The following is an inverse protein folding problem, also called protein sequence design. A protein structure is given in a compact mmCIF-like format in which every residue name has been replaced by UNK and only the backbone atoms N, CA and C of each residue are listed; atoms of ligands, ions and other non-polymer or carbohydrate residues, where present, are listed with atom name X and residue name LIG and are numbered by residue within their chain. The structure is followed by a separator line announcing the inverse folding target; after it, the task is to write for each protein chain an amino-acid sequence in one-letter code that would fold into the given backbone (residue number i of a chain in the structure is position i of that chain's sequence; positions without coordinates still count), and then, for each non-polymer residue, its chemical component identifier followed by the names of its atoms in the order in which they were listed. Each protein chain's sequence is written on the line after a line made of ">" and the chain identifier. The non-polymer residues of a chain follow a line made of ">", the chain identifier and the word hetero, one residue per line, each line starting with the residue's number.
data_IF_640695819450
#
_entry.id   IF_640695819450
#
_cell.length_a   1.000
_cell.length_b   1.000
_cell.length_c   1.000
_cell.angle_alpha   90.00
_cell.angle_beta   90.00
_cell.angle_gamma   90.00
#
_symmetry.space_group_name_H-M   'P 1'
#
loop_
_entity.id
_entity.type
_entity.pdbx_description
1 polymer ?
#
# COMPACT_ATOMS: atom_id res chain seq x y z
N UNK A 1 -0.41 4.40 5.11
CA UNK A 1 -1.48 3.97 4.81
C UNK A 1 -1.86 2.28 4.99
N UNK A 2 -3.18 1.52 4.62
CA UNK A 2 -3.10 -0.22 4.33
C UNK A 2 -3.49 -0.22 3.04
N UNK A 3 -5.17 -0.11 3.11
CA UNK A 3 -6.21 -0.14 2.04
C UNK A 3 -6.25 0.70 1.16
N UNK A 4 -5.72 1.83 1.59
CA UNK A 4 -5.61 3.07 0.77
C UNK A 4 -4.68 2.47 -0.34
N UNK A 5 -3.64 2.41 -0.47
CA UNK A 5 -2.61 1.90 -1.48
C UNK A 5 -3.16 0.62 -2.41
N UNK A 6 -3.30 -0.26 -1.85
CA UNK A 6 -4.47 -0.93 -2.78
C UNK A 6 -5.12 -0.32 -3.80
N UNK A 7 -6.24 0.21 -2.99
CA UNK A 7 -7.30 1.47 -3.95
C UNK A 7 -6.57 1.89 -4.92
N UNK A 8 -5.35 2.64 -4.84
CA UNK A 8 -5.02 3.58 -5.54
C UNK A 8 -4.07 2.71 -6.68
N UNK A 9 -3.40 1.47 -6.26
CA UNK A 9 -2.69 0.83 -7.02
C UNK A 9 -4.04 0.32 -8.31
N UNK A 10 -5.23 -0.49 -7.56
CA UNK A 10 -5.85 -1.07 -8.39
C UNK A 10 -6.73 0.50 -9.40
N UNK A 11 -6.82 2.01 -8.50
CA UNK A 11 -7.25 2.83 -10.11
C UNK A 11 -6.02 2.91 -10.68
N UNK A 12 -5.12 2.85 -10.86
CA UNK A 12 -3.87 3.23 -11.43
C UNK A 12 -3.76 2.17 -12.85
N UNK A 13 -4.07 1.14 -12.02
CA UNK A 13 -4.38 -0.41 -13.11
C UNK A 13 -5.32 -0.43 -13.73
N UNK A 14 -6.68 0.13 -13.71
CA UNK A 14 -7.32 0.60 -14.03
C UNK A 14 -7.29 1.77 -15.15
N UNK A 15 -6.68 2.62 -15.22
CA UNK A 15 -5.98 3.70 -16.20
C UNK A 15 -5.01 3.52 -16.88
N UNK A 16 -4.32 2.44 -16.81
CA UNK A 16 -3.21 1.97 -17.76
C UNK A 16 -3.17 0.21 -17.79
N UNK A 17 -4.18 -0.03 -18.69
CA UNK A 17 -4.81 -1.47 -18.57
C UNK A 17 -3.52 -2.51 -19.65
N UNK A 18 -2.89 -1.68 -20.06
CA UNK A 18 -1.86 -2.07 -20.99
C UNK A 18 -0.24 -2.43 -20.30
N UNK A 19 -0.49 -1.77 -19.48
CA UNK A 19 0.56 -2.13 -18.23
C UNK A 19 0.24 -3.41 -17.29
N UNK A 20 1.27 -4.11 -16.95
CA UNK A 20 1.38 -4.91 -15.98
C UNK A 20 0.99 -4.66 -14.44
N UNK A 21 -0.52 -5.43 -14.36
CA UNK A 21 -1.09 -4.80 -13.00
C UNK A 21 -0.45 -4.49 -12.15
N UNK A 22 0.91 -5.92 -11.68
CA UNK A 22 1.73 -5.89 -10.40
C UNK A 22 2.59 -4.23 -10.41
N UNK A 23 2.80 -3.85 -11.24
CA UNK A 23 3.67 -2.60 -11.83
C UNK A 23 2.87 -1.11 -10.47
N UNK A 24 1.69 -1.08 -10.72
CA UNK A 24 1.15 -0.47 -9.83
C UNK A 24 0.51 -0.88 -8.35
N UNK A 25 0.01 -2.23 -8.24
CA UNK A 25 -0.53 -2.50 -7.27
C UNK A 25 0.11 -3.17 -6.26
N UNK A 26 1.08 -3.92 -6.60
CA UNK A 26 2.72 -4.00 -5.94
C UNK A 26 3.36 -2.84 -5.50
N UNK A 27 3.29 -2.13 -6.82
CA UNK A 27 4.09 -0.82 -6.81
C UNK A 27 3.76 0.17 -5.62
N UNK A 28 2.48 0.30 -5.39
CA UNK A 28 1.73 1.31 -4.07
C UNK A 28 1.86 0.96 -2.70
N UNK A 29 2.29 -0.03 -2.46
CA UNK A 29 2.96 -1.24 -1.06
C UNK A 29 4.34 -1.24 -1.09
N UNK A 30 5.07 -1.04 -2.17
CA UNK A 30 6.45 -1.46 -2.19
C UNK A 30 7.62 -0.95 -1.09
N UNK A 31 7.06 0.41 -1.01
CA UNK A 31 7.94 0.96 0.38
C UNK A 31 7.40 0.47 1.75
N UNK A 32 6.47 -0.26 2.04
CA UNK A 32 5.85 -0.80 3.10
C UNK A 32 6.08 -2.34 3.32
N UNK A 33 6.73 -2.86 1.75
CA UNK A 33 7.59 -4.01 1.84
C UNK A 33 8.81 -4.09 2.00
N UNK A 34 9.60 -3.10 2.03
CA UNK A 34 10.92 -2.69 2.48
C UNK A 34 11.08 -2.20 3.86
N UNK A 35 9.73 -1.59 4.42
CA UNK A 35 9.69 -1.23 5.78
C UNK A 35 9.81 -2.94 6.47
N UNK A 36 8.81 -3.56 6.27
CA UNK A 36 8.59 -4.67 7.35
C UNK A 36 10.15 -5.57 7.25
N UNK A 37 10.47 -5.68 6.42
CA UNK A 37 11.73 -6.22 5.63
C UNK A 37 12.86 -5.37 6.59
N UNK A 38 12.93 -3.98 6.96
CA UNK A 38 13.80 -3.15 7.38
C UNK A 38 13.80 -3.16 8.41
N UNK A 39 12.41 -3.63 8.98
CA UNK A 39 12.16 -3.47 10.79
C UNK A 39 12.52 -5.09 11.31
N UNK A 40 12.42 -6.14 10.61
CA UNK A 40 12.80 -7.40 11.05
C UNK A 40 14.29 -7.86 10.99
N UNK A 41 15.13 -6.58 10.28
CA UNK A 41 16.45 -6.35 10.29
C UNK A 41 17.25 -5.45 11.32
N UNK A 42 16.28 -4.74 11.95
CA UNK A 42 16.43 -3.88 12.88
C UNK A 42 17.14 -2.37 12.16
N UNK A 43 16.90 -2.22 10.84
CA UNK A 43 17.25 -1.03 10.37
C UNK A 43 16.66 0.08 10.59
N UNK A 44 15.05 -0.74 10.81
CA UNK A 44 14.03 0.33 11.12
C UNK A 44 14.06 0.37 12.31
N UNK A 45 13.40 1.21 13.59
CA UNK A 45 13.26 0.86 14.57
C UNK A 45 11.57 1.52 14.79
N UNK A 46 10.09 0.47 15.46
CA UNK A 46 9.34 0.82 16.01
C UNK A 46 9.46 0.56 17.44
N UNK A 47 8.70 1.17 17.90
CA UNK A 47 7.90 0.69 19.60
C UNK A 47 6.80 0.62 19.59
N UNK A 48 6.21 -0.42 20.39
CA UNK A 48 4.88 -0.54 20.81
C UNK A 48 4.45 0.63 21.91
N UNK A 49 3.40 1.16 21.01
CA UNK A 49 2.41 2.34 21.74
C UNK A 49 0.55 1.85 21.44
N UNK A 50 0.02 1.15 22.73
CA UNK A 50 -1.30 0.76 22.48
C UNK A 50 -2.44 2.11 22.78
N UNK A 51 -1.83 3.63 22.73
CA UNK A 51 -2.44 4.81 22.41
C UNK A 51 -2.13 5.36 20.74
N UNK A 52 -1.23 4.46 19.98
CA UNK A 52 -1.13 4.75 18.84
C UNK A 52 -2.24 4.80 17.75
N UNK A 53 -3.48 4.67 17.35
CA UNK A 53 -4.59 4.85 16.37
C UNK A 53 -3.94 5.17 14.93
N UNK A 54 -4.63 4.71 14.04
CA UNK A 54 -6.06 4.17 14.15
C UNK A 54 -5.64 2.57 14.32
N UNK A 55 -4.75 2.19 14.47
CA UNK A 55 -4.85 0.45 13.87
C UNK A 55 -3.56 -0.15 14.15
N UNK A 56 -2.70 0.93 14.57
CA UNK A 56 -0.74 0.31 13.99
C UNK A 56 -0.33 -0.35 15.16
N UNK A 57 -1.05 0.83 16.57
CA UNK A 57 -0.59 0.96 17.50
C UNK A 57 1.13 0.41 17.94
N UNK A 58 1.57 0.62 17.19
CA UNK A 58 3.13 1.30 17.19
C UNK A 58 3.57 2.61 16.89
N UNK A 59 4.64 3.40 17.36
CA UNK A 59 5.29 4.54 17.02
C UNK A 59 6.49 4.45 16.04
N UNK A 60 6.53 5.06 14.68
CA UNK A 60 7.44 4.44 13.68
C UNK A 60 8.66 5.34 14.19
N UNK A 61 9.32 5.32 14.98
CA UNK A 61 10.85 6.06 15.61
C UNK A 61 11.54 5.87 14.82
N UNK A 62 12.15 5.28 13.69
CA UNK A 62 12.73 5.26 12.60
C UNK A 62 12.86 4.36 11.81
N UNK A 63 11.78 4.84 10.75
CA UNK A 63 11.42 4.65 8.90
C UNK A 63 12.49 5.18 7.84
N UNK A 64 13.49 6.27 7.88
CA UNK A 64 13.89 6.97 7.46
C UNK A 64 14.65 6.47 6.15
N UNK A 65 15.05 5.16 5.96
CA UNK A 65 15.84 4.03 4.68
C UNK A 65 14.52 3.67 3.67
N UNK A 66 13.70 3.88 4.12
CA UNK A 66 12.17 3.13 3.13
C UNK A 66 11.27 4.37 3.46
N UNK A 67 10.56 5.30 4.32
CA UNK A 67 10.08 6.38 4.38
C UNK A 67 10.30 7.99 4.28
N UNK A 68 11.32 8.20 4.22
CA UNK A 68 12.18 9.48 3.89
C UNK A 68 11.58 9.99 2.65
N UNK A 69 11.52 11.21 2.20
CA UNK A 69 11.05 11.77 0.55
C UNK A 69 12.65 11.23 -0.04
N UNK A 70 13.60 11.34 0.11
CA UNK A 70 14.79 11.61 -0.59
C UNK A 70 14.60 9.67 -1.16
N UNK A 71 14.49 8.65 0.15
CA UNK A 71 14.84 7.55 -0.14
C UNK A 71 13.15 7.49 -0.62
N UNK A 72 12.04 7.66 -0.66
CA UNK A 72 10.77 7.18 -1.98
C UNK A 72 11.34 7.64 -3.05
N UNK A 73 11.90 8.29 -3.15
CA UNK A 73 12.21 8.91 -4.74
C UNK A 73 12.93 7.57 -5.49
N UNK A 74 14.42 7.53 -4.41
CA UNK A 74 15.17 6.32 -4.40
C UNK A 74 14.63 5.02 -4.83
N UNK A 75 13.71 4.62 -4.38
CA UNK A 75 13.04 3.33 -4.10
C UNK A 75 12.07 3.09 -5.16
N UNK A 76 11.22 4.23 -5.25
CA UNK A 76 10.21 4.71 -6.58
C UNK A 76 11.07 3.99 -8.22
N UNK A 77 12.35 4.93 -8.08
CA UNK A 77 12.99 4.47 -8.92
C UNK A 77 13.59 3.05 -9.43
N UNK A 78 14.19 2.81 -8.15
CA UNK A 78 14.12 1.01 -8.06
C UNK A 78 13.16 -0.11 -8.97
N UNK A 79 11.89 0.52 -8.06
CA UNK A 79 10.79 -0.25 -8.46
C UNK A 79 10.07 -0.12 -10.36
N UNK A 80 10.67 1.51 -10.54
CA UNK A 80 10.59 1.43 -12.04
C UNK A 80 11.49 0.69 -13.10
N UNK A 81 12.69 0.83 -12.39
CA UNK A 81 13.57 -0.24 -13.22
C UNK A 81 13.17 -1.79 -13.57
N UNK A 82 12.57 -2.24 -12.28
CA UNK A 82 12.20 -3.46 -12.79
C UNK A 82 10.91 -3.98 -13.98
N UNK A 83 10.76 -3.06 -14.44
CA UNK A 83 9.59 -2.41 -15.39
C UNK A 83 10.50 -1.53 -16.72
N UNK A 84 11.44 -1.32 -16.53
CA UNK A 84 11.54 -0.68 -18.12
C UNK A 84 12.01 -1.17 -19.57
N UNK A 85 11.78 -3.04 -19.23
CA UNK A 85 11.85 -3.77 -20.37
C UNK A 85 10.42 -3.31 -21.01
N UNK A 86 9.64 -3.03 -19.76
CA UNK A 86 7.90 -3.33 -20.48
C UNK A 86 7.69 -2.04 -21.47
N UNK A 87 8.67 -1.17 -21.33
CA UNK A 87 8.41 0.22 -22.19
C UNK A 87 8.16 1.56 -21.39
N UNK A 88 8.69 2.41 -21.33
CA UNK A 88 8.58 4.09 -20.62
C UNK A 88 7.43 4.30 -19.73
N UNK A 89 6.38 4.00 -20.39
CA UNK A 89 4.72 3.84 -19.82
C UNK A 89 5.00 2.65 -18.27
N UNK A 90 5.44 1.88 -18.56
CA UNK A 90 5.26 0.89 -17.96
C UNK A 90 6.25 0.92 -16.68
N UNK A 91 7.12 1.49 -16.71
CA UNK A 91 8.64 2.39 -15.57
C UNK A 91 8.06 3.50 -15.36
N UNK A 92 7.18 4.07 -15.95
CA UNK A 92 6.78 5.34 -15.24
C UNK A 92 5.65 5.72 -14.39
N UNK A 93 4.68 4.72 -14.69
CA UNK A 93 3.22 3.73 -14.26
C UNK A 93 3.97 3.50 -12.87
N UNK A 94 4.96 2.54 -12.90
CA UNK A 94 5.48 2.01 -11.85
C UNK A 94 5.73 2.95 -10.93
N UNK A 95 6.64 3.89 -11.14
CA UNK A 95 7.20 4.91 -10.68
C UNK A 95 6.25 5.98 -9.40
N UNK A 96 5.17 6.16 -10.47
CA UNK A 96 3.81 6.91 -10.02
C UNK A 96 3.84 6.42 -8.65
N UNK A 97 3.44 4.68 -8.96
CA UNK A 97 2.72 4.38 -7.67
C UNK A 97 3.02 4.13 -6.44
N UNK A 98 4.85 4.36 -6.81
CA UNK A 98 5.34 3.50 -5.67
C UNK A 98 5.75 5.11 -4.81
N UNK A 99 6.06 5.58 -6.02
CA UNK A 99 6.42 7.69 -5.28
C UNK A 99 5.09 7.62 -4.63
N UNK A 100 3.79 7.72 -5.09
CA UNK A 100 2.50 7.68 -4.45
C UNK A 100 2.21 7.37 -3.08
N UNK A 101 2.54 6.29 -2.80
CA UNK A 101 2.88 6.08 -1.77
C UNK A 101 3.34 6.87 -0.18
N UNK A 102 4.05 6.96 -0.44
CA UNK A 102 4.63 9.05 0.11
C UNK A 102 3.65 9.79 0.55
N UNK A 103 3.28 10.19 -0.80
CA UNK A 103 2.28 11.23 -1.28
C UNK A 103 0.90 10.94 -0.83
N UNK A 104 0.43 9.99 -0.36
CA UNK A 104 -0.90 9.26 0.61
C UNK A 104 -0.62 9.33 1.99
N UNK A 105 0.56 9.04 2.31
CA UNK A 105 1.11 8.75 3.73
C UNK A 105 0.93 9.96 4.36
N UNK A 106 1.36 11.00 3.93
CA UNK A 106 1.34 12.65 4.25
C UNK A 106 0.70 12.75 5.04
N UNK A 107 -0.80 13.04 4.94
CA UNK A 107 -1.66 13.66 5.91
C UNK A 107 -1.47 12.27 6.98
N UNK A 108 -1.42 11.41 6.97
CA UNK A 108 -1.50 10.02 7.98
C UNK A 108 -0.40 10.23 8.84
N UNK A 109 0.87 9.87 8.56
CA UNK A 109 2.02 10.27 9.52
C UNK A 109 2.29 11.37 10.20
N UNK A 110 2.92 11.11 11.67
CA UNK A 110 2.95 11.49 12.51
C UNK A 110 3.95 12.91 13.30
N UNK A 111 4.73 13.04 12.16
CA UNK A 111 5.67 13.53 11.65
C UNK A 111 7.16 13.32 11.65
N UNK A 112 7.19 11.86 11.20
CA UNK A 112 8.01 10.77 11.49
C UNK A 112 8.55 10.47 9.87
N UNK A 113 7.98 11.10 8.95
CA UNK A 113 8.81 11.00 7.43
C UNK A 113 9.54 11.96 7.38
N UNK A 114 10.77 11.72 7.41
CA UNK A 114 11.99 12.42 7.35
C UNK A 114 12.51 12.92 5.70
N UNK A 115 12.74 14.12 5.71
CA UNK A 115 13.22 14.73 4.32
C UNK A 115 14.13 13.45 3.80
N UNK A 116 15.14 13.23 4.47
CA UNK A 116 16.57 12.14 3.84
C UNK A 116 16.62 11.49 5.24
N UNK A 117 17.81 10.45 5.01
CA UNK A 117 17.54 9.64 6.25
C UNK A 117 18.48 10.32 7.17
N UNK A 118 18.41 10.58 8.36
CA UNK A 118 18.41 11.29 9.73
C UNK A 118 18.39 12.26 9.59
N UNK A 119 17.76 13.31 9.10
CA UNK A 119 17.16 14.47 8.41
C UNK A 119 16.45 15.22 9.56
N UNK A 120 16.81 16.38 10.22
CA UNK A 120 15.98 16.64 11.09
C UNK A 120 14.48 17.45 11.00
N UNK A 121 14.87 17.38 9.50
CA UNK A 121 13.05 18.05 8.73
C UNK A 121 12.23 16.94 8.79
N UNK A 122 11.52 17.01 9.08
CA UNK A 122 10.04 15.92 8.79
C UNK A 122 8.83 16.28 8.75
N UNK A 123 8.15 15.40 7.93
CA UNK A 123 6.86 15.83 7.51
C UNK A 123 5.58 14.70 7.93
N UNK A 124 4.47 15.22 7.43
CA UNK A 124 3.42 14.54 8.44
C UNK A 124 2.20 15.36 8.90
N UNK A 125 0.98 15.23 8.42
CA UNK A 125 0.32 15.90 8.97
C UNK A 125 -0.45 15.81 10.48
N UNK A 126 -0.14 14.17 10.61
CA UNK A 126 -0.48 13.81 12.03
C UNK A 126 -2.14 13.33 11.95
N UNK A 127 -2.51 13.07 10.64
CA UNK A 127 -3.92 12.04 11.34
C UNK A 127 -3.91 11.24 12.12
N UNK A 128 -3.18 10.32 12.20
CA UNK A 128 -3.55 8.99 12.84
C UNK A 128 -3.30 9.40 14.35
N UNK A 129 -2.98 10.17 14.95
CA UNK A 129 -2.68 10.49 15.95
C UNK A 129 -3.78 11.70 16.16
N UNK A 130 -4.23 12.51 15.41
CA UNK A 130 -4.95 13.82 16.19
C UNK A 130 -6.33 13.61 15.93
N UNK A 131 -6.78 12.34 14.70
CA UNK A 131 -7.86 11.78 14.35
C UNK A 131 -8.54 10.35 14.68
N UNK A 132 -7.19 9.74 15.13
CA UNK A 132 -7.77 8.72 15.86
C UNK A 132 -8.48 7.62 14.48
N UNK A 133 -9.51 7.09 15.13
CA UNK A 133 -10.64 6.10 14.21
C UNK A 133 -11.10 6.75 12.93
N UNK A 134 -11.55 7.94 13.15
CA UNK A 134 -11.49 8.94 12.28
C UNK A 134 -10.55 9.52 11.14
N UNK A 135 -9.18 9.17 11.29
CA UNK A 135 -8.24 8.79 10.08
C UNK A 135 -8.39 7.77 9.56
N UNK A 136 -8.88 6.27 10.24
CA UNK A 136 -9.30 4.68 9.57
C UNK A 136 -10.26 5.39 8.20
N UNK A 137 -11.37 6.32 9.10
CA UNK A 137 -12.51 6.26 8.14
C UNK A 137 -12.61 7.00 7.05
N UNK A 138 -11.37 8.01 7.25
CA UNK A 138 -10.54 8.63 5.82
C UNK A 138 -9.69 8.20 5.19
N UNK A 139 -9.26 7.25 4.93
CA UNK A 139 -8.49 6.29 4.55
C UNK A 139 -9.82 5.04 3.72
N UNK A 140 -10.79 4.96 4.32
CA UNK A 140 -11.46 4.07 4.20
C UNK A 140 -12.66 5.18 2.90
N UNK A 141 -12.48 5.84 3.11
CA UNK A 141 -13.20 7.27 2.18
C UNK A 141 -12.73 7.63 0.48
N UNK A 142 -11.15 7.68 1.06
CA UNK A 142 -10.32 7.75 0.18
C UNK A 142 -10.67 6.36 -1.06
N UNK A 143 -9.95 4.59 0.07
CA UNK A 143 -10.45 3.72 -0.75
C UNK A 143 -11.50 3.64 -1.46
N UNK A 144 -12.79 3.89 -0.65
CA UNK A 144 -13.90 3.68 -1.39
C UNK A 144 -14.00 4.40 -2.83
N UNK A 145 -13.61 5.44 -2.86
CA UNK A 145 -13.23 6.89 -4.62
C UNK A 145 -12.64 5.65 -5.29
N UNK A 146 -11.03 5.99 -4.83
CA UNK A 146 -10.39 5.09 -6.28
C UNK A 146 -11.18 3.64 -6.23
N UNK A 147 -11.30 3.14 -5.36
CA UNK A 147 -12.00 1.57 -6.07
C UNK A 147 -13.53 2.25 -6.68
N UNK A 148 -13.88 2.63 -6.55
CA UNK A 148 -15.53 3.00 -7.54
C UNK A 148 -15.17 3.52 -8.75
N UNK A 149 -14.09 4.54 -8.97
CA UNK A 149 -13.25 4.54 -10.15
C UNK A 149 -12.93 3.73 -10.90
N UNK A 150 -12.01 2.57 -10.21
CA UNK A 150 -11.43 1.93 -10.88
C UNK A 150 -12.49 1.10 -11.38
N UNK A 151 -13.43 0.73 -10.57
CA UNK A 151 -14.39 -0.68 -11.38
C UNK A 151 -15.21 0.04 -12.25
N UNK A 152 -15.63 1.38 -12.46
CA UNK A 152 -16.10 2.13 -13.32
C UNK A 152 -15.40 1.65 -14.52
N UNK A 153 -13.71 2.02 -14.36
CA UNK A 153 -13.10 2.02 -15.66
C UNK A 153 -12.78 0.87 -16.07
N UNK A 154 -12.52 -0.04 -15.35
CA UNK A 154 -12.50 -1.64 -15.79
C UNK A 154 -13.95 -2.03 -16.29
N UNK A 155 -15.07 -1.85 -15.76
CA UNK A 155 -16.26 -2.46 -16.43
C UNK A 155 -16.52 -1.68 -18.03
N UNK A 156 -16.20 -0.67 -17.94
CA UNK A 156 -15.97 -0.36 -19.43
C UNK A 156 -15.30 -0.76 -20.36
N UNK A 157 -14.67 -1.65 -20.08
CA UNK A 157 -13.62 -2.79 -20.57
C UNK A 157 -14.13 -4.39 -20.48
N UNK A 158 -15.20 -4.32 -19.91
CA UNK A 158 -15.91 -5.41 -19.45
C UNK A 158 -15.12 -6.57 -18.62
N UNK A 159 -14.23 -6.08 -17.96
CA UNK A 159 -13.67 -6.57 -16.95
C UNK A 159 -14.09 -6.35 -15.45
N UNK A 160 -14.44 -7.39 -14.71
CA UNK A 160 -14.82 -7.63 -13.57
C UNK A 160 -13.76 -8.24 -12.86
N UNK A 161 -13.78 -6.86 -11.34
CA UNK A 161 -12.61 -6.81 -10.47
C UNK A 161 -13.67 -6.76 -9.10
N UNK A 162 -14.72 -7.18 -8.68
CA UNK A 162 -15.52 -7.33 -7.70
C UNK A 162 -14.43 -7.93 -6.77
N UNK A 163 -14.27 -9.49 -6.86
CA UNK A 163 -13.61 -10.31 -6.01
C UNK A 163 -12.19 -9.66 -5.42
N UNK A 164 -11.50 -8.40 -6.01
CA UNK A 164 -10.36 -7.50 -5.91
C UNK A 164 -11.53 -6.32 -4.95
N UNK A 165 -12.77 -6.01 -5.27
CA UNK A 165 -13.30 -5.31 -4.26
C UNK A 165 -13.39 -5.71 -2.69
N UNK A 166 -14.13 -6.89 -2.71
CA UNK A 166 -13.97 -7.58 -1.71
C UNK A 166 -12.97 -8.14 -1.18
N UNK A 167 -11.90 -8.31 -1.32
CA UNK A 167 -10.56 -8.35 -0.81
C UNK A 167 -10.44 -7.07 0.06
N UNK A 168 -10.33 -6.17 -1.17
CA UNK A 168 -10.10 -4.57 0.14
C UNK A 168 -10.99 -4.00 0.75
N UNK A 169 -12.25 -4.94 0.81
CA UNK A 169 -13.10 -4.44 2.12
C UNK A 169 -12.73 -5.52 3.04
N UNK A 170 -12.38 -6.68 3.18
CA UNK A 170 -11.59 -7.61 4.02
C UNK A 170 -10.42 -6.91 4.73
N UNK A 171 -9.69 -6.92 3.93
CA UNK A 171 -8.92 -6.39 4.64
C UNK A 171 -8.72 -4.56 5.42
N UNK A 172 -9.77 -3.78 4.98
CA UNK A 172 -10.11 -2.90 5.11
C UNK A 172 -10.74 -3.21 6.85
N UNK A 173 -11.68 -4.10 7.36
CA UNK A 173 -11.90 -4.80 8.21
C UNK A 173 -11.00 -5.07 9.02
N UNK A 174 -10.38 -5.83 8.45
CA UNK A 174 -9.14 -6.40 9.46
C UNK A 174 -8.03 -5.57 9.95
N UNK A 175 -7.74 -4.51 8.55
CA UNK A 175 -7.04 -3.64 9.58
C UNK A 175 -7.86 -2.25 10.42
N UNK A 176 -8.81 -3.16 11.16
CA UNK A 176 -9.30 -1.58 11.82
C UNK A 176 -9.36 -1.27 13.38
N UNK A 177 -9.44 -0.19 14.04
CA UNK A 177 -9.23 0.01 15.49
C UNK A 177 -9.47 -1.17 16.27
N UNK A 178 -10.48 -1.95 15.82
CA UNK A 178 -10.97 -3.49 17.37
C UNK A 178 -10.79 -5.00 16.42
N UNK A 179 -9.93 -4.84 15.40
CA UNK A 179 -9.45 -5.79 14.80
C UNK A 179 -8.47 -6.28 13.82
N UNK A 180 -7.09 -5.19 14.35
CA UNK A 180 -5.99 -5.30 13.94
C UNK A 180 -5.09 -6.21 14.96
N UNK A 181 -4.49 -6.97 14.15
CA UNK A 181 -4.03 -7.93 14.53
C UNK A 181 -2.34 -7.66 15.32
N UNK A 182 -1.94 -5.91 15.03
CA UNK A 182 -1.56 -5.30 15.39
C UNK A 182 -1.23 -4.43 16.89
N UNK A 183 -2.40 -5.10 17.15
CA UNK A 183 -2.90 -4.72 18.77
C UNK A 183 -1.93 -5.84 19.45
N UNK A 184 -2.41 -7.22 19.33
CA UNK A 184 -1.26 -8.49 20.00
C UNK A 184 -0.13 -8.16 19.96
N UNK A 185 0.42 -7.85 18.88
CA UNK A 185 2.00 -7.62 18.70
C UNK A 185 2.82 -6.92 19.27
N UNK A 186 1.91 -5.44 19.39
CA UNK A 186 2.51 -4.54 20.53
C UNK A 186 2.37 -5.23 21.73
N UNK A 187 1.71 -6.13 22.12
CA UNK A 187 1.92 -6.68 23.42
C UNK A 187 3.14 -8.09 23.83
N UNK A 188 2.86 -8.32 22.76
CA UNK A 188 4.23 -9.89 23.01
C UNK A 188 5.55 -9.56 23.56
N UNK A 189 6.29 -8.35 23.49
CA UNK A 189 7.24 -7.83 24.36
C UNK A 189 8.24 -8.08 23.18
N UNK A 190 9.59 -7.22 23.97
CA UNK A 190 10.71 -7.71 22.89
C UNK A 190 11.57 -8.96 23.24
N UNK A 191 12.00 -9.13 22.04
CA UNK A 191 12.64 -8.66 20.64
C UNK A 191 11.08 -9.37 19.78
N UNK A 192 9.93 -9.90 20.10
CA UNK A 192 9.03 -10.28 19.64
C UNK A 192 8.11 -9.41 18.64
N UNK A 193 7.91 -8.57 19.77
CA UNK A 193 7.50 -7.38 19.49
C UNK A 193 7.61 -6.71 17.57
N UNK A 194 9.12 -6.37 17.66
CA UNK A 194 8.97 -5.48 16.02
C UNK A 194 9.51 -6.51 14.95
N UNK A 195 10.19 -8.06 15.69
CA UNK A 195 10.12 -8.95 14.62
C UNK A 195 8.66 -9.63 13.90
N UNK A 196 8.07 -9.70 14.85
CA UNK A 196 6.16 -9.79 14.70
C UNK A 196 5.68 -8.97 13.79
N UNK A 197 5.86 -7.48 14.28
CA UNK A 197 5.62 -5.96 13.48
C UNK A 197 6.04 -6.28 11.72
N UNK A 198 7.31 -6.31 11.66
CA UNK A 198 8.10 -6.41 10.56
C UNK A 198 7.32 -7.72 9.57
N UNK A 199 7.31 -8.96 10.18
CA UNK A 199 6.48 -9.97 9.54
C UNK A 199 5.50 -9.46 9.18
N UNK A 200 4.45 -8.95 10.26
CA UNK A 200 3.23 -8.92 9.55
C UNK A 200 2.98 -7.80 8.73
N UNK A 201 3.93 -6.85 8.36
CA UNK A 201 3.93 -5.86 7.83
C UNK A 201 3.96 -6.10 6.13
N UNK A 202 5.17 -7.24 6.31
CA UNK A 202 5.84 -7.92 4.97
C UNK A 202 4.77 -8.71 4.17
N UNK A 203 4.58 -9.32 5.02
CA UNK A 203 3.19 -10.53 4.87
C UNK A 203 1.56 -9.78 4.28
N UNK A 204 1.08 -8.97 5.18
CA UNK A 204 0.03 -7.89 5.32
C UNK A 204 0.26 -7.22 3.52
N UNK A 205 1.26 -6.88 3.06
CA UNK A 205 1.31 -6.25 1.46
C UNK A 205 1.72 -7.23 0.63
N UNK A 206 2.38 -8.01 1.31
CA UNK A 206 2.55 -8.83 -0.12
C UNK A 206 1.63 -10.26 -0.53
N UNK A 207 1.45 -10.47 0.47
CA UNK A 207 0.30 -11.75 -0.13
C UNK A 207 -1.39 -11.12 -0.59
N UNK A 208 -1.77 -9.78 0.37
CA UNK A 208 -3.16 -9.25 -0.45
C UNK A 208 -2.48 -8.42 -2.23
N UNK A 209 -1.22 -7.81 -1.97
CA UNK A 209 -0.49 -7.78 -3.40
C UNK A 209 -0.63 -8.15 -4.24
N UNK A 210 -0.16 -10.06 -4.21
CA UNK A 210 0.00 -10.16 -5.50
C UNK A 210 -1.10 -11.01 -5.33
N UNK A 211 -2.28 -11.17 -4.54
CA UNK A 211 -3.66 -11.74 -4.77
C UNK A 211 -4.39 -10.82 -5.61
N UNK A 212 -4.55 -9.77 -5.51
CA UNK A 212 -4.90 -8.52 -6.26
C UNK A 212 -4.68 -8.18 -7.61
N UNK A 213 -2.89 -8.72 -7.27
CA UNK A 213 -2.38 -8.52 -8.97
C UNK A 213 -2.69 -9.59 -9.84
N UNK A 214 -3.03 -10.71 -9.06
CA UNK A 214 -3.37 -11.92 -9.97
C UNK A 214 -4.88 -11.77 -10.22
N UNK A 215 -5.82 -11.35 -9.50
CA UNK A 215 -7.18 -11.70 -9.44
C UNK A 215 -7.48 -10.34 -10.77
N UNK A 216 -6.70 -8.83 -10.95
CA UNK A 216 -6.80 -8.29 -11.82
C UNK A 216 -6.71 -9.17 -13.17
N UNK A 217 -4.93 -9.32 -13.26
CA UNK A 217 -4.80 -9.68 -14.58
C UNK A 217 -5.65 -11.29 -15.04
N UNK A 218 -5.65 -11.66 -13.92
CA UNK A 218 -7.31 -13.13 -14.56
C UNK A 218 -8.29 -12.60 -15.03
N UNK A 219 -8.85 -11.63 -14.36
CA UNK A 219 -9.96 -10.73 -14.97
C UNK A 219 -9.70 -10.12 -16.62
N UNK A 220 -8.91 -9.34 -16.51
CA UNK A 220 -8.33 -8.57 -17.75
C UNK A 220 -8.21 -9.67 -18.89
N UNK A 221 -7.73 -10.83 -18.81
CA UNK A 221 -7.69 -12.18 -19.62
C UNK A 221 -8.75 -13.04 -19.94
N UNK A 222 -9.80 -12.50 -18.99
CA UNK A 222 -11.17 -13.62 -18.95
C UNK A 222 -12.24 -12.35 -19.87
N UNK A 223 -11.66 -11.15 -19.88
CA UNK A 223 -12.73 -9.97 -20.77
C UNK A 223 -12.43 -10.05 -22.23
N UNK A 224 -11.10 -10.25 -22.41
CA UNK A 224 -10.58 -10.44 -24.28
C UNK A 224 -11.02 -11.84 -24.54
N UNK A 225 -11.09 -13.09 -23.80
CA UNK A 225 -11.48 -14.19 -23.88
C UNK A 225 -13.09 -14.35 -24.36
N UNK A 226 -13.77 -13.49 -23.40
CA UNK A 226 -15.10 -12.94 -23.59
C UNK A 226 -15.38 -12.23 -25.09
N UNK A 227 -14.64 -11.23 -25.30
CA UNK A 227 -14.87 -10.62 -26.21
C UNK A 227 -14.57 -11.05 -27.52
N UNK A 228 -13.20 -11.97 -27.92
CA UNK A 228 -13.18 -12.54 -29.09
C UNK A 228 -14.40 -13.69 -29.66
N UNK A 229 -14.83 -14.45 -28.68
CA UNK A 229 -15.44 -15.46 -28.86
C UNK A 229 -17.07 -14.85 -29.13
N UNK A 230 -17.34 -13.01 -28.87
CA UNK A 230 -18.38 -12.64 -29.21
C UNK A 230 -18.38 -12.59 -31.10
N UNK A 231 -17.35 -11.97 -30.80
CA UNK A 231 -16.92 -11.58 -32.86
C UNK A 231 -17.08 -12.43 -33.92
N UNK A 232 -16.56 -14.27 -33.01
CA UNK A 232 -16.95 -15.07 -34.25
C UNK A 232 -18.16 -15.62 -33.93
#
# INVERSE_FOLDING_TARGET
>A
MYVGHFALGLLLASLFPAVPPAASIVGSTWLDLINGVSTMVGVNRVAPNLSAGPFLFFDLVFIDWDHSLLMAVVLSLIWAGFYARNGATAAAVAFVASFAHWACDLPFHNGDLAAYPHSVEHYGWGWWGRYLTYAWLLEGAFSALCIALAYGLFARRGVDITRAVVTCVILFLNLSPWTSPMYYIAQAGHPADYLLHGAAVTLGFAIPGYILGSMVKNAEARAVKSASRKAN
#
